data_IF_109934317164
#
_entry.id   IF_109934317164
#
_cell.length_a   1.000
_cell.length_b   1.000
_cell.length_c   1.000
_cell.angle_alpha   90.00
_cell.angle_beta   90.00
_cell.angle_gamma   90.00
#
_symmetry.space_group_name_H-M   'P 1'
#
loop_
_entity.id
_entity.type
_entity.pdbx_description
1 polymer ?
#
# COMPACT_ATOMS: atom_id res chain seq x y z
N UNK A 1 -9.29 -3.43 10.71
CA UNK A 1 -8.62 -4.00 9.16
C UNK A 1 -7.28 -4.17 10.04
N UNK A 2 -7.08 -5.26 9.36
CA UNK A 2 -6.03 -6.55 9.62
C UNK A 2 -5.05 -6.08 7.99
N UNK A 3 -4.12 -5.16 8.06
CA UNK A 3 -3.10 -5.07 6.82
C UNK A 3 -2.14 -6.19 6.96
N UNK A 4 -1.60 -6.61 5.76
CA UNK A 4 -0.83 -7.86 6.32
C UNK A 4 0.14 -7.13 4.72
N UNK A 5 1.45 -7.85 5.02
CA UNK A 5 2.38 -7.88 4.06
C UNK A 5 1.96 -8.73 2.48
N UNK A 6 1.94 -7.99 1.53
CA UNK A 6 1.24 -8.43 0.11
C UNK A 6 -0.20 -7.58 -0.23
N UNK A 7 -0.65 -7.56 0.76
CA UNK A 7 -2.22 -6.88 0.57
C UNK A 7 -1.54 -5.57 -0.17
N UNK A 8 -2.86 -5.05 -1.20
CA UNK A 8 -2.98 -4.33 -2.35
C UNK A 8 -3.77 -3.45 -1.42
N UNK A 9 -3.48 -2.01 -1.53
CA UNK A 9 -4.18 -0.74 -0.79
C UNK A 9 -3.99 0.90 -1.65
N UNK A 10 -5.00 1.08 -1.64
CA UNK A 10 -5.13 2.76 -2.39
C UNK A 10 -4.74 3.53 -0.97
N UNK A 11 -3.75 4.36 -1.13
CA UNK A 11 -3.52 5.94 -0.81
C UNK A 11 -4.80 6.87 -0.61
N UNK A 12 -4.54 7.48 0.67
CA UNK A 12 -5.93 8.47 0.20
C UNK A 12 -5.69 9.62 -0.30
N UNK A 13 -4.31 10.38 -0.44
CA UNK A 13 -3.63 11.09 -0.85
C UNK A 13 -3.62 11.14 -2.25
N UNK A 14 -3.48 9.81 -2.92
CA UNK A 14 -3.28 9.27 -3.92
C UNK A 14 -4.75 8.56 -4.95
N UNK A 15 -5.95 9.41 -4.79
CA UNK A 15 -6.67 8.34 -5.28
C UNK A 15 -6.77 7.43 -6.83
N UNK A 16 -6.66 6.50 -7.44
CA UNK A 16 -6.59 5.59 -8.42
C UNK A 16 -5.08 5.36 -8.59
N UNK A 17 -4.21 5.33 -7.44
CA UNK A 17 -3.31 4.48 -7.10
C UNK A 17 -3.16 3.25 -6.31
N UNK A 18 -2.98 2.18 -7.03
CA UNK A 18 -2.53 0.47 -6.18
C UNK A 18 -1.56 0.37 -6.14
N UNK A 19 -1.04 0.07 -4.62
CA UNK A 19 0.08 -0.29 -4.20
C UNK A 19 0.17 -1.54 -3.19
N UNK A 20 1.28 -2.26 -3.07
CA UNK A 20 1.50 -3.19 -2.58
C UNK A 20 2.29 -2.71 -1.02
N UNK A 21 1.95 -3.77 -0.02
CA UNK A 21 2.72 -3.76 1.40
C UNK A 21 3.24 -4.63 1.36
N UNK A 22 4.71 -3.98 1.44
CA UNK A 22 6.17 -4.50 1.71
C UNK A 22 6.40 -5.01 3.43
N UNK A 23 5.90 -3.86 4.15
CA UNK A 23 5.96 -3.73 5.11
C UNK A 23 5.61 -3.22 6.21
N UNK A 24 5.54 -3.45 7.41
CA UNK A 24 4.38 -2.74 8.32
C UNK A 24 5.67 -2.46 9.62
N UNK A 25 5.70 -1.06 10.08
CA UNK A 25 6.66 -0.65 11.16
C UNK A 25 5.60 -0.61 12.28
N UNK A 26 5.30 -1.19 13.21
CA UNK A 26 4.30 -1.04 14.01
C UNK A 26 5.13 0.01 15.09
N UNK A 27 6.43 0.12 15.14
CA UNK A 27 7.06 1.43 16.00
C UNK A 27 6.43 2.59 15.56
N UNK A 28 6.64 2.80 14.44
CA UNK A 28 6.41 3.82 13.75
C UNK A 28 5.51 4.07 13.34
N UNK A 29 4.46 3.44 13.21
CA UNK A 29 2.73 3.43 12.78
C UNK A 29 2.75 3.89 11.21
N UNK A 30 3.97 3.23 10.34
CA UNK A 30 4.48 3.59 8.96
C UNK A 30 4.19 2.16 8.20
N UNK A 31 3.73 2.35 7.42
CA UNK A 31 3.39 1.31 6.18
C UNK A 31 4.52 1.22 5.05
N UNK A 32 5.13 0.70 4.71
CA UNK A 32 6.41 0.65 3.55
C UNK A 32 5.40 0.02 2.21
N UNK A 33 5.37 0.82 1.66
CA UNK A 33 4.73 0.46 0.12
C UNK A 33 5.40 0.59 -0.97
N UNK A 34 4.96 0.13 -2.37
CA UNK A 34 5.32 0.05 -3.31
C UNK A 34 4.45 0.33 -4.56
N UNK A 35 4.61 0.75 -5.62
CA UNK A 35 3.43 0.95 -6.73
C UNK A 35 3.23 -0.30 -6.75
N UNK A 36 2.01 -0.57 -7.59
CA UNK A 36 1.43 -1.75 -8.63
C UNK A 36 0.69 -1.12 -9.56
N UNK A 37 1.05 -1.88 -10.74
CA UNK A 37 1.42 -3.19 -11.24
C UNK A 37 3.31 -2.73 -11.06
N UNK A 38 3.88 -3.96 -11.36
CA UNK A 38 5.25 -3.27 -10.82
C UNK A 38 5.77 -2.74 -12.34
N UNK A 39 5.86 -1.91 -12.52
CA UNK A 39 6.74 -1.21 -13.87
C UNK A 39 7.86 -2.01 -14.16
N UNK A 40 8.77 -2.04 -15.21
CA UNK A 40 9.57 -2.82 -15.94
C UNK A 40 10.79 -2.14 -15.28
N UNK A 41 11.09 -0.65 -15.38
CA UNK A 41 11.67 0.12 -14.40
C UNK A 41 11.15 0.19 -12.83
N UNK A 42 12.13 -0.30 -11.82
CA UNK A 42 12.46 0.01 -10.83
C UNK A 42 10.78 0.43 -10.15
N UNK A 43 10.09 -0.50 -8.87
CA UNK A 43 8.76 0.14 -8.14
C UNK A 43 9.92 0.65 -6.79
N UNK A 44 10.15 1.82 -6.74
CA UNK A 44 10.47 2.31 -5.74
C UNK A 44 9.30 2.27 -3.71
N UNK A 45 10.33 1.58 -3.33
CA UNK A 45 9.57 1.76 -1.91
C UNK A 45 9.42 2.72 -1.13
N UNK A 46 8.18 3.04 -0.44
CA UNK A 46 8.65 4.18 0.53
C UNK A 46 7.68 4.21 1.56
N UNK A 47 7.71 4.62 2.88
CA UNK A 47 6.82 4.49 4.19
C UNK A 47 5.53 5.78 3.87
N UNK A 48 4.27 5.35 4.33
CA UNK A 48 3.16 5.71 4.34
C UNK A 48 2.54 5.92 5.65
N UNK A 49 1.92 6.84 6.48
CA UNK A 49 1.46 6.58 7.70
C UNK A 49 0.30 5.81 7.44
N UNK A 50 -0.25 4.34 8.35
CA UNK A 50 -1.18 3.68 8.62
C UNK A 50 -2.48 4.53 8.20
N UNK A 51 -2.58 5.61 8.86
CA UNK A 51 -3.92 6.24 8.94
C UNK A 51 -4.28 6.88 7.18
N UNK A 52 -3.08 6.79 6.16
CA UNK A 52 -3.36 6.91 4.69
C UNK A 52 -3.98 5.66 3.92
N UNK A 53 -3.55 4.42 4.36
CA UNK A 53 -3.86 3.69 4.03
C UNK A 53 -5.45 3.23 3.72
N UNK A 54 -6.09 2.70 2.91
CA UNK A 54 -6.95 2.61 2.39
C UNK A 54 -7.35 0.91 1.85
N UNK A 55 -7.80 0.28 2.27
CA UNK A 55 -8.10 -1.16 1.18
C UNK A 55 -8.77 -1.29 0.07
N UNK A 56 -7.93 -1.52 -0.86
CA UNK A 56 -8.38 -1.57 -2.28
C UNK A 56 -9.86 -2.87 -1.80
N UNK A 57 -10.65 -2.01 -2.38
CA UNK A 57 -12.18 -2.82 -2.14
C UNK A 57 -11.93 -3.73 -3.88
N UNK A 58 -11.98 -5.09 -3.28
CA UNK A 58 -11.89 -6.04 -4.08
C UNK A 58 -13.44 -6.26 -4.78
N UNK A 59 -14.53 -5.38 -5.37
CA UNK A 59 -15.26 -5.68 -6.21
C UNK A 59 -14.99 -7.10 -6.72
N UNK A 60 -16.11 -7.93 -5.75
CA UNK A 60 -16.44 -9.17 -6.38
C UNK A 60 -17.56 -8.76 -7.38
N UNK A 61 -17.09 -9.67 -9.03
CA UNK A 61 -17.88 -9.57 -10.05
C UNK A 61 -18.18 -10.71 -9.92
#
# INVERSE_FOLDING_TARGET
MTIKCGDLISLSQKPGGSYQVVNIDEFSDCVWVRRWPLANHRSPTFAVPSNELRPERLETV
#
